data_IF_879220412452
#
_entry.id   IF_879220412452
#
_cell.length_a   1.000
_cell.length_b   1.000
_cell.length_c   1.000
_cell.angle_alpha   90.00
_cell.angle_beta   90.00
_cell.angle_gamma   90.00
#
_symmetry.space_group_name_H-M   'P 1'
#
loop_
_entity.id
_entity.type
_entity.pdbx_description
1 polymer ?
#
# COMPACT_ATOMS: atom_id res chain seq x y z
N UNK A 1 -36.05 21.60 -43.93
CA UNK A 1 -36.25 20.88 -43.15
C UNK A 1 -36.57 19.66 -43.11
N UNK A 2 -36.00 18.34 -43.19
CA UNK A 2 -36.32 16.78 -43.28
C UNK A 2 -36.06 16.86 -41.79
N UNK A 3 -37.16 16.10 -41.14
CA UNK A 3 -36.96 15.34 -39.98
C UNK A 3 -36.51 13.86 -39.95
N UNK A 4 -35.04 13.66 -39.64
CA UNK A 4 -34.66 12.31 -39.64
C UNK A 4 -35.44 11.90 -37.97
N UNK A 5 -36.46 11.01 -38.38
CA UNK A 5 -36.60 10.10 -37.24
C UNK A 5 -35.99 9.03 -37.14
N UNK A 6 -35.15 9.12 -35.85
CA UNK A 6 -34.13 7.86 -35.17
C UNK A 6 -35.27 6.43 -35.05
N UNK A 7 -35.18 5.73 -36.11
CA UNK A 7 -35.49 4.11 -36.27
C UNK A 7 -34.81 3.42 -34.81
N UNK A 8 -35.23 3.46 -33.31
CA UNK A 8 -34.64 2.75 -32.61
C UNK A 8 -34.95 1.29 -33.02
N UNK A 9 -34.45 0.80 -33.32
CA UNK A 9 -34.41 -1.03 -33.54
C UNK A 9 -33.89 -1.51 -32.24
N UNK A 10 -35.10 -2.51 -31.78
CA UNK A 10 -35.53 -3.09 -30.55
C UNK A 10 -34.28 -4.06 -30.25
N UNK A 11 -33.79 -4.21 -31.26
CA UNK A 11 -32.51 -5.31 -31.35
C UNK A 11 -31.17 -4.67 -31.16
N UNK A 12 -31.08 -3.17 -31.35
CA UNK A 12 -30.04 -2.40 -30.72
C UNK A 12 -30.27 -1.93 -29.38
N UNK A 13 -31.18 -2.06 -29.22
CA UNK A 13 -32.07 -1.46 -27.50
C UNK A 13 -31.56 -2.31 -26.87
N UNK A 14 -32.26 -3.55 -26.90
CA UNK A 14 -31.44 -5.13 -26.08
C UNK A 14 -30.30 -5.58 -26.16
N UNK A 15 -28.95 -5.01 -27.19
CA UNK A 15 -27.65 -5.21 -27.03
C UNK A 15 -26.99 -4.45 -26.16
N UNK A 16 -28.00 -3.34 -26.42
CA UNK A 16 -27.07 -1.98 -25.37
C UNK A 16 -27.50 -2.06 -23.89
N UNK A 17 -28.58 -2.77 -23.49
CA UNK A 17 -29.17 -3.22 -22.64
C UNK A 17 -28.33 -4.68 -21.72
N UNK A 18 -27.98 -5.50 -22.69
CA UNK A 18 -26.91 -6.59 -22.44
C UNK A 18 -25.56 -6.16 -21.39
N UNK A 19 -25.14 -5.93 -22.68
CA UNK A 19 -23.90 -4.22 -22.64
C UNK A 19 -23.79 -3.99 -21.41
N UNK A 20 -24.64 -2.78 -20.74
CA UNK A 20 -24.87 -2.12 -19.89
C UNK A 20 -24.86 -3.20 -18.59
N UNK A 21 -25.35 -4.07 -18.61
CA UNK A 21 -25.68 -4.80 -17.23
C UNK A 21 -24.39 -5.63 -16.72
N UNK A 22 -23.42 -5.84 -17.67
CA UNK A 22 -21.64 -7.06 -17.35
C UNK A 22 -20.70 -5.67 -16.98
N UNK A 23 -20.98 -4.32 -16.77
CA UNK A 23 -20.14 -4.06 -16.45
C UNK A 23 -19.90 -3.14 -14.49
N UNK A 24 -21.65 -3.88 -14.42
CA UNK A 24 -21.47 -3.35 -13.05
C UNK A 24 -21.22 -4.07 -11.85
N UNK A 25 -20.25 -5.30 -12.44
CA UNK A 25 -19.97 -6.53 -11.55
C UNK A 25 -18.80 -6.41 -9.96
N UNK A 26 -18.30 -5.66 -10.87
CA UNK A 26 -17.10 -5.35 -10.21
C UNK A 26 -16.72 -4.43 -8.30
N UNK A 27 -17.91 -4.22 -7.91
CA UNK A 27 -17.74 -3.68 -6.70
C UNK A 27 -17.91 -4.08 -5.30
N UNK A 28 -18.13 -5.51 -5.37
CA UNK A 28 -18.47 -6.32 -4.08
C UNK A 28 -17.40 -7.57 -3.50
N UNK A 29 -16.02 -6.82 -4.13
CA UNK A 29 -14.78 -7.88 -3.43
C UNK A 29 -14.21 -6.86 -2.89
N UNK A 30 -14.67 -5.66 -2.41
CA UNK A 30 -13.60 -4.66 -1.32
C UNK A 30 -13.98 -5.10 0.27
N UNK A 31 -13.58 -6.13 0.69
CA UNK A 31 -13.56 -6.34 2.54
C UNK A 31 -13.17 -4.65 3.03
N UNK A 32 -14.48 -3.80 3.54
CA UNK A 32 -14.55 -3.01 4.31
C UNK A 32 -13.65 -3.17 5.49
N UNK A 33 -12.47 -2.30 6.17
CA UNK A 33 -12.29 -1.83 7.35
C UNK A 33 -13.29 -1.39 8.14
N UNK A 34 -13.45 -2.13 9.30
CA UNK A 34 -15.06 -1.56 10.15
C UNK A 34 -14.67 -0.26 10.34
N UNK A 35 -15.30 0.74 10.32
CA UNK A 35 -15.05 2.20 10.67
C UNK A 35 -15.37 1.73 12.21
N UNK A 36 -14.13 2.64 12.64
CA UNK A 36 -14.35 2.69 14.16
C UNK A 36 -15.71 3.78 14.31
N UNK A 37 -16.99 3.30 15.06
CA UNK A 37 -17.66 4.31 14.88
C UNK A 37 -16.94 5.41 16.22
N UNK A 38 -18.06 6.56 16.19
CA UNK A 38 -17.36 7.29 17.29
C UNK A 38 -17.74 6.46 18.65
N UNK A 39 -16.65 6.57 19.63
CA UNK A 39 -16.86 5.68 20.53
C UNK A 39 -17.73 6.41 21.36
N UNK A 40 -18.65 5.19 22.18
CA UNK A 40 -19.60 5.65 23.02
C UNK A 40 -19.07 6.57 23.89
N UNK A 41 -19.59 7.57 24.63
CA UNK A 41 -18.92 8.92 25.36
C UNK A 41 -19.34 8.01 26.68
N UNK A 42 -18.62 7.25 27.40
CA UNK A 42 -18.89 6.96 28.13
C UNK A 42 -18.92 7.88 29.51
N UNK A 43 -20.44 7.80 30.28
CA UNK A 43 -19.84 9.11 31.48
C UNK A 43 -19.07 8.89 32.11
N UNK A 44 -18.35 9.95 32.43
CA UNK A 44 -17.08 9.99 32.97
C UNK A 44 -17.19 9.84 34.58
N UNK A 45 -16.47 8.61 34.57
CA UNK A 45 -16.37 7.65 36.30
C UNK A 45 -15.57 8.95 37.04
N UNK A 46 -16.21 8.89 37.94
CA UNK A 46 -14.89 9.88 39.25
C UNK A 46 -13.77 9.06 38.86
N UNK A 47 -12.63 10.51 38.68
CA UNK A 47 -11.67 9.42 38.76
C UNK A 47 -11.15 8.92 39.63
N UNK A 48 -10.32 7.22 40.08
CA UNK A 48 -9.42 6.78 40.58
C UNK A 48 -8.53 7.35 40.34
N UNK A 49 -7.73 7.08 42.14
CA UNK A 49 -6.20 8.01 42.10
C UNK A 49 -5.54 6.86 40.98
N UNK A 50 -4.86 7.72 40.05
CA UNK A 50 -4.21 6.96 38.83
C UNK A 50 -2.61 6.26 39.59
N UNK A 51 -2.49 4.86 39.68
CA UNK A 51 -1.46 4.42 39.53
C UNK A 51 -0.32 4.99 39.00
N UNK A 52 0.84 4.74 39.54
CA UNK A 52 2.50 5.31 39.03
C UNK A 52 2.27 4.29 37.62
N UNK A 53 2.45 5.36 36.19
CA UNK A 53 2.76 4.63 35.15
C UNK A 53 3.81 4.08 35.03
N UNK A 54 4.51 2.86 35.12
CA UNK A 54 5.70 2.41 34.34
C UNK A 54 5.41 2.02 33.40
N UNK A 55 6.37 2.73 32.16
CA UNK A 55 6.93 2.38 30.53
C UNK A 55 6.94 0.95 30.67
N UNK A 56 6.44 0.19 29.82
CA UNK A 56 6.83 -0.99 29.81
C UNK A 56 8.44 -1.06 29.26
N UNK A 57 9.39 -1.68 29.46
CA UNK A 57 10.59 -1.36 28.81
C UNK A 57 10.66 -1.71 27.34
N UNK A 58 11.22 -0.38 27.25
CA UNK A 58 11.70 -0.45 25.57
C UNK A 58 12.22 -1.22 25.25
N UNK A 59 11.68 -2.20 23.88
CA UNK A 59 12.59 -2.92 23.35
C UNK A 59 14.03 -2.57 22.98
N UNK A 60 15.14 -3.69 23.99
CA UNK A 60 16.38 -3.54 23.67
C UNK A 60 16.64 -3.66 22.10
N UNK A 61 17.11 -2.57 21.42
CA UNK A 61 17.46 -2.37 20.21
C UNK A 61 18.66 -3.21 19.67
N UNK A 62 18.27 -4.64 19.56
CA UNK A 62 19.28 -5.33 18.66
C UNK A 62 19.80 -4.89 17.53
N UNK A 63 20.55 -4.66 17.48
CA UNK A 63 21.84 -3.59 16.47
C UNK A 63 21.06 -5.22 15.02
N UNK A 64 20.98 -4.51 13.92
CA UNK A 64 20.72 -5.42 12.89
C UNK A 64 21.79 -6.39 12.72
N UNK A 65 21.07 -7.59 12.60
CA UNK A 65 22.23 -8.72 12.30
C UNK A 65 22.70 -9.13 11.36
N UNK A 66 24.16 -8.95 11.12
CA UNK A 66 25.00 -8.59 9.44
C UNK A 66 24.24 -9.91 8.50
N UNK A 67 23.92 -9.40 7.31
CA UNK A 67 23.80 -10.05 6.36
C UNK A 67 22.12 -10.26 6.54
N UNK A 68 21.67 -10.12 7.24
CA UNK A 68 19.84 -9.99 7.16
C UNK A 68 19.12 -8.83 6.53
N UNK A 69 18.31 -9.33 6.30
CA UNK A 69 17.01 -8.56 5.34
C UNK A 69 17.00 -6.85 6.25
N UNK A 70 17.08 -7.29 7.86
CA UNK A 70 17.50 -5.95 8.56
C UNK A 70 18.65 -4.95 8.44
N UNK A 71 19.79 -5.66 8.14
CA UNK A 71 20.75 -5.20 7.80
C UNK A 71 21.09 -4.41 6.84
N UNK A 72 20.46 -5.27 5.69
CA UNK A 72 20.43 -4.31 4.36
C UNK A 72 19.61 -2.66 4.37
N UNK A 73 18.48 -3.40 5.00
CA UNK A 73 17.40 -2.08 5.14
C UNK A 73 18.41 -1.03 6.20
N UNK A 74 18.77 -0.86 6.85
CA UNK A 74 19.39 -0.05 7.96
C UNK A 74 20.83 0.44 6.96
N UNK A 75 21.36 -0.55 7.25
CA UNK A 75 22.90 0.27 6.52
C UNK A 75 23.04 0.29 4.87
N UNK A 76 22.21 -0.17 4.16
CA UNK A 76 22.17 0.34 2.55
C UNK A 76 21.22 1.14 2.16
N UNK A 77 19.63 0.29 2.58
CA UNK A 77 18.69 0.85 1.75
C UNK A 77 17.84 -0.10 0.82
N UNK A 78 16.56 -0.69 0.97
CA UNK A 78 16.63 -1.84 -0.10
C UNK A 78 15.59 -1.02 -1.38
N UNK A 79 15.52 0.21 -1.45
CA UNK A 79 14.20 0.50 -2.45
C UNK A 79 15.51 1.61 -3.28
N UNK A 80 15.25 1.44 -4.40
CA UNK A 80 15.67 2.36 -5.73
C UNK A 80 14.31 3.29 -5.91
N UNK A 81 13.85 4.54 -5.97
CA UNK A 81 13.24 5.25 -6.98
C UNK A 81 13.55 5.74 -8.07
N UNK A 82 12.10 5.71 -8.67
CA UNK A 82 12.21 6.01 -10.17
C UNK A 82 11.24 7.23 -10.35
N UNK A 83 11.56 8.39 -11.63
CA UNK A 83 11.09 9.20 -11.78
C UNK A 83 10.05 9.01 -12.52
N UNK A 84 8.24 9.67 -12.35
CA UNK A 84 6.98 9.86 -12.90
C UNK A 84 7.41 9.08 -14.08
N UNK A 85 6.92 7.73 -14.47
CA UNK A 85 6.57 7.28 -16.15
C UNK A 85 8.58 6.91 -16.31
N UNK A 86 9.43 6.97 -15.73
CA UNK A 86 10.53 6.59 -16.38
C UNK A 86 10.98 5.41 -15.61
N UNK A 87 11.86 4.88 -16.73
CA UNK A 87 12.50 3.53 -15.85
C UNK A 87 14.34 3.73 -15.56
N UNK A 88 14.51 4.87 -15.90
CA UNK A 88 15.81 4.99 -15.69
C UNK A 88 16.56 5.45 -14.60
N UNK A 89 17.76 5.04 -13.97
CA UNK A 89 18.55 5.08 -12.36
C UNK A 89 18.87 6.18 -12.59
N UNK A 90 18.32 7.47 -11.77
CA UNK A 90 19.09 8.34 -11.25
C UNK A 90 20.20 8.61 -11.27
N UNK A 91 21.21 9.46 -10.97
CA UNK A 91 22.82 9.23 -10.83
C UNK A 91 22.51 9.92 -9.36
N UNK A 92 21.61 9.89 -8.59
CA UNK A 92 21.55 10.51 -7.22
C UNK A 92 21.14 8.94 -6.66
N UNK A 93 21.27 8.04 -7.51
CA UNK A 93 20.58 6.48 -6.84
C UNK A 93 21.73 5.51 -6.91
N UNK A 94 22.39 5.72 -8.06
CA UNK A 94 23.73 4.89 -8.38
C UNK A 94 24.46 4.53 -7.14
N UNK A 95 24.88 5.67 -6.49
CA UNK A 95 25.54 4.91 -5.27
C UNK A 95 25.05 3.97 -4.98
N UNK A 96 23.60 4.25 -4.33
CA UNK A 96 22.89 2.85 -3.38
C UNK A 96 22.99 1.73 -4.13
N UNK A 97 22.62 2.17 -5.35
CA UNK A 97 22.47 0.42 -6.43
C UNK A 97 23.84 -0.30 -5.86
N UNK A 98 24.52 0.61 -6.73
CA UNK A 98 26.70 -0.16 -6.03
C UNK A 98 26.33 -0.32 -5.05
N UNK A 99 26.19 0.22 -3.68
CA UNK A 99 26.18 -0.29 -2.70
C UNK A 99 25.45 -1.58 -2.27
N UNK A 100 24.23 -1.87 -2.83
CA UNK A 100 22.90 -2.74 -2.95
C UNK A 100 23.78 -3.86 -3.08
N UNK A 101 24.53 -4.23 -4.81
CA UNK A 101 25.27 -5.33 -5.02
C UNK A 101 26.75 -5.54 -4.49
N UNK A 102 27.56 -4.67 -4.07
CA UNK A 102 28.64 -4.93 -2.85
C UNK A 102 28.17 -5.58 -1.99
N UNK A 103 26.94 -5.55 -1.24
CA UNK A 103 26.57 -6.29 -0.13
C UNK A 103 26.21 -7.37 -0.43
N UNK A 104 25.42 -7.60 -1.54
CA UNK A 104 25.18 -9.11 -1.90
C UNK A 104 25.93 -9.85 -2.14
N UNK A 105 27.51 -9.28 -2.50
CA UNK A 105 28.56 -9.75 -2.84
C UNK A 105 29.01 -10.53 -1.47
N UNK A 106 29.32 -9.47 -0.39
CA UNK A 106 29.24 -9.55 0.73
C UNK A 106 28.81 -10.99 1.51
N UNK A 107 27.38 -11.07 1.42
CA UNK A 107 26.42 -12.45 1.41
C UNK A 107 25.80 -12.70 0.78
N UNK A 108 26.94 -14.14 0.08
CA UNK A 108 26.27 -14.83 -1.38
C UNK A 108 25.23 -15.88 -0.73
N UNK A 109 25.04 -16.02 0.80
CA UNK A 109 23.80 -16.29 1.14
C UNK A 109 22.42 -16.04 0.43
N UNK A 110 22.60 -15.07 0.99
CA UNK A 110 21.64 -13.68 0.32
C UNK A 110 20.79 -13.89 -1.07
N UNK A 111 19.68 -14.21 -1.52
CA UNK A 111 19.11 -14.45 -2.55
C UNK A 111 17.73 -12.90 -3.40
N UNK A 112 18.30 -13.04 -4.43
CA UNK A 112 17.46 -11.74 -5.34
C UNK A 112 16.69 -12.44 -6.51
#
# INVERSE_FOLDING_TARGET
MRRNWMNFDTKRAARLALIGLAAASLAACASRPKPAGPAPVAPSEPSSPSAPYTPPPSPVAQGAIPGSVQDFVINIGERIYFDTDEYVVRSDAQPVLAAQAQWLNRYPAVRV
#
